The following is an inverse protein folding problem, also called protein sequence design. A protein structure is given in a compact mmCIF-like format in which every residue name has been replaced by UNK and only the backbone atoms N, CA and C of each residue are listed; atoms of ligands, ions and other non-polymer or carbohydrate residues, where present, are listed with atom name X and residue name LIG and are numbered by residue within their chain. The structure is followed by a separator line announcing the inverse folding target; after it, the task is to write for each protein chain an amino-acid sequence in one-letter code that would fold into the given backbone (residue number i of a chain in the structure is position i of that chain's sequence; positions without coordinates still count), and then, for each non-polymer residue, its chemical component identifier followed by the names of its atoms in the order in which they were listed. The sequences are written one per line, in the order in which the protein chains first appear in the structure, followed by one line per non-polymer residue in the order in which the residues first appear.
data_IF_479174337379
#
_entry.id   IF_479174337379
#
_cell.length_a   1.000
_cell.length_b   1.000
_cell.length_c   1.000
_cell.angle_alpha   90.00
_cell.angle_beta   90.00
_cell.angle_gamma   90.00
#
_symmetry.space_group_name_H-M   'P 1'
#
loop_
_entity.id
_entity.type
_entity.pdbx_description
1 polymer ?
#
# COMPACT_ATOMS: atom_id res chain seq x y z
N UNK A 1 28.00 8.14 -14.26
CA UNK A 1 26.88 7.56 -13.44
C UNK A 1 27.50 7.60 -11.97
N UNK A 2 27.75 8.48 -11.18
CA UNK A 2 28.00 8.43 -9.86
C UNK A 2 26.92 9.22 -9.07
N UNK A 3 25.83 9.73 -9.59
CA UNK A 3 25.18 10.76 -8.88
C UNK A 3 24.02 10.32 -8.04
N UNK A 4 24.09 8.53 -8.31
CA UNK A 4 22.78 7.93 -7.61
C UNK A 4 23.17 7.12 -6.22
N UNK A 5 24.52 7.02 -6.03
CA UNK A 5 25.28 6.23 -5.19
C UNK A 5 24.77 6.75 -3.57
N UNK A 6 24.12 6.10 -2.72
CA UNK A 6 24.15 6.53 -1.62
C UNK A 6 22.76 7.38 -0.91
N UNK A 7 22.15 7.87 -2.45
CA UNK A 7 21.02 8.50 -2.06
C UNK A 7 19.83 7.43 -2.08
N UNK A 8 18.68 7.79 -2.10
CA UNK A 8 17.59 6.86 -1.70
C UNK A 8 16.38 8.12 -2.40
N UNK A 9 15.54 6.93 -3.08
CA UNK A 9 14.83 6.94 -4.43
C UNK A 9 13.26 7.60 -3.67
N UNK A 10 13.10 8.26 -3.57
CA UNK A 10 11.51 8.84 -3.25
C UNK A 10 10.86 8.82 -4.57
N UNK A 11 9.22 9.44 -4.59
CA UNK A 11 8.43 9.60 -5.39
C UNK A 11 8.52 10.94 -6.11
N UNK A 12 9.31 11.81 -5.01
CA UNK A 12 9.73 13.44 -5.12
C UNK A 12 11.15 13.31 -5.44
N UNK A 13 11.84 12.35 -5.90
CA UNK A 13 13.12 12.32 -5.95
C UNK A 13 14.51 12.09 -5.21
N UNK A 14 15.40 12.34 -5.66
CA UNK A 14 16.20 11.71 -4.58
C UNK A 14 16.67 12.14 -3.12
N UNK A 15 16.94 11.75 -2.08
CA UNK A 15 17.12 12.54 -0.98
C UNK A 15 18.62 11.85 -0.08
N UNK A 16 19.25 12.15 0.47
CA UNK A 16 20.40 12.07 1.59
C UNK A 16 19.78 11.37 2.58
N UNK A 17 20.59 10.02 2.94
CA UNK A 17 20.13 9.06 4.63
C UNK A 17 19.88 10.26 5.54
N UNK A 18 20.92 11.48 5.44
CA UNK A 18 20.10 11.87 6.56
C UNK A 18 19.05 12.42 6.37
N UNK A 19 18.25 12.82 5.83
CA UNK A 19 17.00 13.24 5.25
C UNK A 19 15.85 12.41 5.60
N UNK A 20 16.28 10.98 5.76
CA UNK A 20 15.17 9.83 6.12
C UNK A 20 13.75 10.06 7.37
N UNK A 21 14.85 10.67 8.30
CA UNK A 21 14.31 10.96 9.61
C UNK A 21 13.53 9.53 10.43
N UNK A 22 13.13 9.34 11.18
CA UNK A 22 12.39 7.96 11.72
C UNK A 22 11.31 7.77 10.46
N UNK A 23 11.19 6.31 10.51
CA UNK A 23 11.37 5.50 9.06
C UNK A 23 10.07 4.45 9.39
N UNK A 24 9.19 4.27 8.31
CA UNK A 24 8.36 3.30 8.70
C UNK A 24 8.69 2.00 7.75
N UNK A 25 9.25 1.12 7.80
CA UNK A 25 9.68 0.25 5.97
C UNK A 25 8.90 -0.74 5.76
N UNK A 26 7.66 -0.78 5.98
CA UNK A 26 6.91 -1.60 5.42
C UNK A 26 5.41 -1.00 5.92
N UNK A 27 5.22 -0.30 4.88
CA UNK A 27 3.39 -0.04 4.90
C UNK A 27 2.68 -0.26 3.79
N UNK A 28 1.25 0.35 3.64
CA UNK A 28 0.77 -0.06 2.18
C UNK A 28 -0.24 1.64 1.88
N UNK A 29 -0.13 1.93 1.40
CA UNK A 29 -0.68 3.64 1.03
C UNK A 29 -2.18 3.54 0.33
N UNK A 30 -2.06 2.74 -0.53
CA UNK A 30 -3.19 2.71 -1.45
C UNK A 30 -3.26 1.01 -1.92
N UNK A 31 -3.54 0.20 -1.31
CA UNK A 31 -3.69 -1.18 -1.49
C UNK A 31 -5.38 -1.54 -2.03
N UNK A 32 -5.24 -2.54 -3.06
CA UNK A 32 -6.61 -3.88 -3.42
C UNK A 32 -6.45 -4.92 -2.66
N UNK A 33 -6.50 -5.53 -1.90
CA UNK A 33 -6.71 -7.04 -1.04
C UNK A 33 -7.63 -7.76 -1.48
N UNK A 34 -8.28 -7.86 -2.29
CA UNK A 34 -9.56 -8.78 -2.57
C UNK A 34 -9.04 -9.91 -2.58
N UNK A 35 -7.87 -10.26 -3.53
CA UNK A 35 -7.45 -11.29 -3.41
C UNK A 35 -7.28 -11.99 -2.51
N UNK A 36 -7.43 -11.83 -1.26
CA UNK A 36 -7.82 -12.53 0.04
C UNK A 36 -9.21 -12.87 0.55
N UNK A 37 -9.79 -12.25 -0.33
CA UNK A 37 -11.08 -12.11 0.82
C UNK A 37 -11.81 -13.83 0.43
N UNK A 38 -12.12 -14.05 1.86
CA UNK A 38 -12.77 -15.05 2.35
C UNK A 38 -14.02 -15.12 2.88
N UNK A 39 -15.19 -16.09 1.97
CA UNK A 39 -16.60 -15.66 2.45
C UNK A 39 -16.87 -15.59 3.80
N UNK A 40 -17.73 -14.75 4.30
CA UNK A 40 -18.22 -14.95 5.77
C UNK A 40 -18.97 -16.27 6.05
N UNK A 41 -18.97 -16.15 7.66
CA UNK A 41 -19.79 -17.26 8.11
C UNK A 41 -21.21 -17.85 7.57
N UNK A 42 -21.69 -18.80 7.29
CA UNK A 42 -22.90 -19.24 7.07
C UNK A 42 -24.38 -18.44 8.06
N UNK A 43 -24.91 -17.22 6.76
CA UNK A 43 -25.86 -16.56 8.18
C UNK A 43 -25.32 -15.05 8.57
N UNK A 44 -23.84 -15.01 8.25
CA UNK A 44 -23.69 -13.67 8.03
C UNK A 44 -23.03 -12.81 7.17
N UNK A 45 -23.41 -13.17 5.93
CA UNK A 45 -23.50 -12.55 4.77
C UNK A 45 -24.13 -11.52 4.38
N UNK A 46 -24.75 -10.98 4.93
CA UNK A 46 -24.83 -9.29 4.93
C UNK A 46 -24.22 -8.50 5.63
N UNK A 47 -23.46 -9.05 7.05
CA UNK A 47 -22.22 -8.01 7.26
C UNK A 47 -20.94 -7.73 6.70
N UNK A 48 -21.11 -8.67 5.77
CA UNK A 48 -19.86 -8.33 4.37
C UNK A 48 -20.07 -6.76 3.54
N UNK A 49 -20.97 -6.40 4.34
CA UNK A 49 -21.27 -4.91 3.08
C UNK A 49 -21.84 -3.76 4.02
N UNK A 50 -21.78 -4.37 5.49
CA UNK A 50 -22.23 -3.16 6.63
C UNK A 50 -21.45 -1.75 6.62
N UNK A 51 -21.68 -0.94 6.83
CA UNK A 51 -20.60 0.40 7.06
C UNK A 51 -19.85 -0.12 8.06
N UNK A 52 -18.81 0.62 8.21
CA UNK A 52 -17.24 0.25 8.70
C UNK A 52 -17.78 1.18 10.08
N UNK A 53 -18.26 0.83 11.46
CA UNK A 53 -19.13 1.33 12.13
C UNK A 53 -18.73 1.04 13.82
N UNK A 54 -18.55 1.40 14.60
CA UNK A 54 -18.08 0.71 15.91
C UNK A 54 -19.31 -0.21 16.35
N UNK A 55 -20.70 -0.22 15.96
CA UNK A 55 -21.60 -1.34 16.19
C UNK A 55 -21.49 -2.69 15.65
N UNK A 56 -20.69 -2.78 14.38
CA UNK A 56 -19.71 -4.08 13.69
C UNK A 56 -18.52 -3.95 13.96
N UNK A 57 -17.66 -3.62 14.69
CA UNK A 57 -15.72 -3.12 15.25
C UNK A 57 -15.64 -4.85 15.42
N UNK A 58 -16.53 -5.18 16.34
CA UNK A 58 -15.95 -6.74 16.97
C UNK A 58 -16.27 -7.96 15.97
N UNK A 59 -16.75 -7.53 14.89
CA UNK A 59 -17.46 -8.56 13.75
C UNK A 59 -16.50 -8.56 12.41
N UNK A 60 -16.00 -7.15 12.46
CA UNK A 60 -15.11 -6.75 11.43
C UNK A 60 -13.27 -7.62 11.39
N UNK A 61 -13.17 -6.77 13.20
CA UNK A 61 -12.02 -7.76 13.93
C UNK A 61 -11.51 -8.88 13.81
N UNK A 62 -12.73 -9.85 13.64
CA UNK A 62 -12.85 -11.59 13.82
C UNK A 62 -12.61 -11.64 12.22
N UNK A 63 -13.28 -10.92 11.53
CA UNK A 63 -13.80 -11.61 9.84
C UNK A 63 -12.94 -10.60 8.70
N UNK A 64 -11.67 -10.01 9.44
CA UNK A 64 -11.18 -8.58 8.57
C UNK A 64 -11.05 -8.86 6.88
N UNK A 65 -10.98 -10.11 6.45
CA UNK A 65 -10.90 -10.67 5.05
C UNK A 65 -11.94 -11.14 4.44
N UNK A 66 -13.22 -10.86 5.06
CA UNK A 66 -14.71 -11.55 4.46
C UNK A 66 -15.70 -9.58 4.39
N UNK A 67 -15.31 -8.89 4.96
CA UNK A 67 -15.39 -7.65 4.91
C UNK A 67 -14.85 -7.00 3.28
N UNK A 68 -15.63 -6.14 2.73
CA UNK A 68 -15.53 -6.29 0.93
C UNK A 68 -14.86 -5.01 1.22
N UNK A 69 -15.22 -4.05 1.52
CA UNK A 69 -14.97 -2.51 1.87
C UNK A 69 -13.21 -2.51 2.12
N UNK A 70 -13.56 -3.38 3.50
CA UNK A 70 -12.39 -3.32 4.54
C UNK A 70 -10.61 -3.96 3.67
N UNK A 71 -11.27 -3.86 2.64
CA UNK A 71 -9.93 -4.74 1.62
C UNK A 71 -9.76 -3.94 0.98
N UNK A 72 -10.00 -2.32 0.50
CA UNK A 72 -10.17 -1.78 -0.36
C UNK A 72 -10.04 -0.22 0.26
N UNK A 73 -8.39 -0.42 0.60
CA UNK A 73 -7.91 1.04 1.12
C UNK A 73 -7.50 1.73 0.14
N UNK A 74 -7.38 1.15 -1.29
CA UNK A 74 -7.60 2.77 -2.29
C UNK A 74 -8.48 3.28 -2.27
N UNK A 75 -9.30 3.16 -1.75
CA UNK A 75 -11.14 4.43 -1.80
C UNK A 75 -10.79 5.38 -0.37
N UNK A 76 -9.79 5.26 0.61
CA UNK A 76 -9.79 5.76 2.07
C UNK A 76 -8.76 6.59 1.56
N UNK A 77 -8.47 7.49 0.48
CA UNK A 77 -7.04 8.26 0.32
C UNK A 77 -7.19 9.34 1.51
N UNK A 78 -8.00 10.17 1.53
CA UNK A 78 -8.43 11.07 2.55
C UNK A 78 -8.09 10.81 3.76
N UNK A 79 -8.96 9.75 4.23
CA UNK A 79 -7.90 9.09 5.55
C UNK A 79 -6.94 8.62 5.51
N UNK A 80 -5.96 8.13 4.70
CA UNK A 80 -4.43 7.90 4.45
C UNK A 80 -4.03 9.24 4.86
N UNK A 81 -4.32 9.85 3.87
CA UNK A 81 -3.59 11.61 4.05
C UNK A 81 -3.73 12.13 5.39
N UNK A 82 -4.68 11.71 6.30
CA UNK A 82 -4.52 12.42 7.51
C UNK A 82 -3.81 11.36 8.56
N UNK A 83 -4.06 10.11 8.31
CA UNK A 83 -3.02 9.37 8.86
C UNK A 83 -1.50 10.02 8.70
N UNK A 84 -0.42 10.18 7.78
CA UNK A 84 0.42 11.04 6.77
C UNK A 84 0.68 12.13 7.85
N UNK A 85 -0.25 12.73 8.22
CA UNK A 85 -0.21 13.92 8.58
C UNK A 85 -0.02 13.86 10.17
N UNK A 86 -0.46 13.04 10.74
CA UNK A 86 -0.23 12.55 12.14
C UNK A 86 1.01 11.95 12.23
N UNK A 87 1.04 11.12 11.38
CA UNK A 87 2.68 10.55 11.41
C UNK A 87 4.19 11.27 11.40
N UNK A 88 3.71 12.30 10.51
CA UNK A 88 4.68 13.70 10.14
C UNK A 88 4.43 14.65 11.26
N UNK A 89 3.48 14.60 12.29
CA UNK A 89 3.35 15.57 13.30
C UNK A 89 4.03 15.13 14.78
N UNK A 90 4.04 13.44 14.94
CA UNK A 90 5.27 12.30 15.76
C UNK A 90 6.35 12.75 15.41
N UNK A 91 6.88 13.17 14.36
CA UNK A 91 8.43 13.28 13.83
C UNK A 91 8.72 12.21 12.52
N UNK A 92 7.52 11.56 12.62
CA UNK A 92 7.80 11.02 11.10
C UNK A 92 8.12 11.03 9.82
N UNK A 93 9.25 11.07 9.27
CA UNK A 93 9.92 11.43 8.09
C UNK A 93 9.96 10.32 7.02
N UNK A 94 9.68 9.07 6.74
CA UNK A 94 9.49 8.79 5.63
C UNK A 94 8.99 7.24 5.97
N UNK A 95 8.39 6.82 4.69
CA UNK A 95 7.35 5.24 5.09
C UNK A 95 8.13 4.71 3.05
N UNK A 96 8.23 3.30 3.77
CA UNK A 96 8.65 2.80 2.60
C UNK A 96 7.17 1.50 2.13
N UNK A 97 6.48 1.85 1.02
CA UNK A 97 5.07 1.90 0.83
C UNK A 97 5.17 0.52 -0.67
N UNK A 98 4.96 -0.78 0.03
CA UNK A 98 5.04 -1.70 -0.26
C UNK A 98 3.85 -2.69 -0.89
N UNK A 99 3.24 -1.63 -2.05
CA UNK A 99 2.02 -2.17 -2.65
C UNK A 99 2.95 -2.73 -3.80
N UNK A 100 2.41 -3.63 -4.51
CA UNK A 100 3.20 -3.83 -5.62
C UNK A 100 2.34 -4.50 -7.25
N UNK A 101 2.33 -5.15 -8.40
CA UNK A 101 1.75 -5.11 -9.17
C UNK A 101 1.10 -6.46 -8.72
N UNK A 102 -0.42 -6.62 -8.77
CA UNK A 102 -1.55 -7.31 -8.37
C UNK A 102 -1.85 -6.93 -6.97
N UNK A 103 -1.79 -5.94 -6.55
CA UNK A 103 -2.54 -5.57 -5.20
C UNK A 103 -2.80 -3.74 -5.71
N UNK A 104 -2.72 -3.32 -6.84
CA UNK A 104 -3.09 -1.98 -6.88
C UNK A 104 -2.51 -0.73 -6.31
N UNK A 105 -1.08 -0.92 -6.52
CA UNK A 105 -0.37 0.56 -6.63
C UNK A 105 -0.44 1.50 -7.68
N UNK A 106 -0.72 2.92 -6.56
CA UNK A 106 -0.70 3.98 -7.29
C UNK A 106 0.53 4.51 -7.39
N UNK A 107 1.61 4.88 -8.09
CA UNK A 107 2.42 5.54 -7.67
C UNK A 107 1.92 7.54 -8.11
N UNK A 108 0.98 7.63 -8.34
CA UNK A 108 0.65 9.17 -8.87
C UNK A 108 -0.21 9.47 -7.78
N UNK A 109 -0.69 8.59 -6.74
CA UNK A 109 -1.43 8.89 -5.19
C UNK A 109 -0.54 9.48 -4.63
N UNK A 110 0.60 8.07 -4.46
CA UNK A 110 1.75 8.32 -3.73
C UNK A 110 2.41 9.44 -3.63
N UNK A 111 2.64 10.15 -4.96
CA UNK A 111 3.42 11.40 -5.11
C UNK A 111 2.73 12.57 -4.84
N UNK A 112 1.04 12.27 -4.58
CA UNK A 112 0.10 13.14 -4.28
C UNK A 112 0.55 13.79 -2.86
N UNK A 113 0.47 12.14 -1.99
CA UNK A 113 0.81 12.09 -0.71
C UNK A 113 2.02 12.66 -0.30
N UNK A 114 3.02 12.45 -0.37
CA UNK A 114 3.91 12.72 -0.38
C UNK A 114 4.38 14.51 -0.26
N UNK A 115 3.86 15.18 -0.98
CA UNK A 115 3.66 16.44 -1.41
C UNK A 115 2.67 17.56 -0.60
N UNK A 116 1.28 16.88 -0.12
CA UNK A 116 0.34 17.32 0.49
C UNK A 116 0.86 17.43 2.27
N UNK A 117 1.74 15.63 2.49
CA UNK A 117 1.95 15.63 4.12
C UNK A 117 3.44 16.08 3.94
N UNK A 118 4.48 16.26 3.83
CA UNK A 118 5.49 15.97 3.57
C UNK A 118 6.43 15.23 4.16
N UNK A 119 5.68 14.12 4.03
CA UNK A 119 6.09 12.21 4.66
C UNK A 119 7.28 12.23 3.03
N UNK A 120 8.39 11.22 3.18
CA UNK A 120 9.37 10.91 2.36
C UNK A 120 8.47 9.86 1.84
N UNK A 121 7.99 9.37 0.77
CA UNK A 121 7.22 8.30 0.38
C UNK A 121 8.71 7.11 -0.58
N UNK A 122 8.98 6.00 -0.31
CA UNK A 122 9.43 5.18 -1.07
C UNK A 122 8.80 4.15 -1.78
N UNK A 123 8.55 4.10 -2.96
CA UNK A 123 7.54 3.64 -3.47
C UNK A 123 8.83 2.14 -4.17
N UNK A 124 7.77 0.75 -3.46
CA UNK A 124 8.85 -0.33 -3.64
C UNK A 124 7.88 -0.83 -4.78
N UNK A 125 8.45 -1.89 -5.26
CA UNK A 125 8.65 -2.45 -6.88
C UNK A 125 7.98 -4.14 -6.62
N UNK A 126 7.88 -4.58 -7.74
CA UNK A 126 7.62 -6.05 -7.96
C UNK A 126 6.24 -6.45 -8.03
N UNK A 127 6.19 -7.70 -7.89
CA UNK A 127 5.45 -8.67 -8.27
C UNK A 127 5.10 -9.29 -7.02
N UNK A 128 3.65 -9.35 -6.41
CA UNK A 128 2.99 -9.84 -5.17
C UNK A 128 2.91 -11.19 -5.06
N UNK A 129 2.31 -12.22 -4.67
CA UNK A 129 2.04 -13.62 -4.45
C UNK A 129 1.39 -14.23 -5.72
N UNK A 130 1.83 -15.77 -6.15
CA UNK A 130 1.51 -16.25 -7.05
C UNK A 130 -0.26 -16.10 -7.50
N UNK A 131 -0.88 -15.59 -6.08
CA UNK A 131 -2.55 -15.94 -6.28
C UNK A 131 -2.47 -14.47 -6.80
N UNK A 132 -1.94 -13.51 -6.92
CA UNK A 132 -2.23 -12.33 -7.62
C UNK A 132 -1.75 -11.83 -9.26
N UNK A 133 -1.86 -12.96 -9.40
CA UNK A 133 -0.63 -13.36 -11.15
C UNK A 133 -1.56 -13.00 -11.98
N UNK A 134 -1.84 -12.32 -12.85
CA UNK A 134 -2.20 -12.11 -14.27
C UNK A 134 -1.93 -13.32 -15.27
N UNK A 135 -2.78 -13.69 -16.18
CA UNK A 135 -1.76 -14.53 -16.68
C UNK A 135 -0.91 -14.40 -17.82
N UNK A 136 -0.50 -13.53 -18.31
CA UNK A 136 0.23 -12.37 -18.52
C UNK A 136 1.17 -12.60 -18.03
N UNK A 137 1.62 -11.75 -16.27
CA UNK A 137 2.72 -12.68 -15.85
C UNK A 137 3.08 -13.54 -15.86
N UNK A 138 1.97 -15.05 -15.52
CA UNK A 138 2.34 -16.38 -15.08
C UNK A 138 3.31 -17.12 -16.60
N UNK A 139 3.15 -15.98 -17.70
CA UNK A 139 3.65 -16.43 -19.08
C UNK A 139 4.79 -15.77 -19.41
N UNK A 140 5.25 -14.64 -18.15
CA UNK A 140 7.01 -14.16 -18.35
C UNK A 140 7.71 -15.01 -18.14
N UNK A 141 9.24 -14.58 -18.83
CA UNK A 141 10.59 -15.46 -18.51
C UNK A 141 10.92 -14.84 -17.12
N UNK A 142 11.86 -15.04 -16.55
CA UNK A 142 12.47 -14.77 -15.53
C UNK A 142 13.11 -13.13 -16.08
N UNK A 143 13.72 -13.16 -17.34
CA UNK A 143 14.10 -11.94 -17.79
C UNK A 143 12.98 -10.53 -17.93
N UNK A 144 12.06 -11.40 -18.75
CA UNK A 144 10.72 -10.18 -18.56
C UNK A 144 10.25 -9.65 -17.48
N UNK A 145 10.42 -10.49 -16.35
CA UNK A 145 9.86 -9.73 -15.09
C UNK A 145 10.29 -9.31 -14.45
N UNK A 146 12.19 -9.51 -14.80
CA UNK A 146 13.19 -8.41 -14.00
C UNK A 146 13.36 -7.41 -15.15
N UNK A 147 12.72 -6.95 -15.91
CA UNK A 147 12.61 -5.65 -17.03
C UNK A 147 11.60 -5.06 -16.87
N UNK A 148 10.62 -5.68 -15.91
CA UNK A 148 9.02 -5.09 -15.59
C UNK A 148 9.35 -4.74 -13.54
N UNK A 149 10.02 -4.96 -12.96
CA UNK A 149 10.49 -4.65 -11.35
C UNK A 149 11.03 -3.59 -11.84
N UNK A 150 11.13 -2.34 -12.75
CA UNK A 150 11.50 -1.34 -12.07
C UNK A 150 10.54 0.07 -12.26
#
# INVERSE_FOLDING_TARGET
MSSLKGKIQTVLGLIDPSQLGYTMTHEHLTMGFSCCYYPPPPGQEALSEKPIEMKHLFWLKQNPYSHKENLLLYEETDAVREELLHYKAAGGGSIVENTTTGIMRDVKILKQLSEETGVHVIAGAGFYVDATHSSETKAMSVEQVGIKMV
#
